data_IF_377745792446
#
_entry.id   IF_377745792446
#
_cell.length_a   1.000
_cell.length_b   1.000
_cell.length_c   1.000
_cell.angle_alpha   90.00
_cell.angle_beta   90.00
_cell.angle_gamma   90.00
#
_symmetry.space_group_name_H-M   'P 1'
#
loop_
_entity.id
_entity.type
_entity.pdbx_description
1 polymer ?
#
# COMPACT_ATOMS: atom_id res chain seq x y z
N UNK A 1 13.50 7.29 18.81
CA UNK A 1 12.93 7.77 19.52
C UNK A 1 11.82 6.76 20.05
N UNK A 2 11.16 6.82 20.84
CA UNK A 2 9.96 5.79 21.08
C UNK A 2 8.85 5.93 19.79
N UNK A 3 8.73 4.91 19.67
CA UNK A 3 7.93 4.56 18.39
C UNK A 3 6.38 3.83 18.61
N UNK A 4 5.42 4.47 18.62
CA UNK A 4 4.41 3.09 18.86
C UNK A 4 3.57 2.46 17.15
N UNK A 5 3.70 1.42 17.18
CA UNK A 5 2.85 0.88 15.91
C UNK A 5 1.72 -0.27 16.26
N UNK A 6 0.74 0.89 15.48
CA UNK A 6 -0.40 0.09 15.78
C UNK A 6 -0.69 -0.81 14.95
N UNK A 7 -0.68 -2.11 15.09
CA UNK A 7 -0.32 -2.89 14.42
C UNK A 7 1.45 -3.49 14.18
N UNK A 8 2.07 -3.65 13.01
CA UNK A 8 3.68 -4.10 13.21
C UNK A 8 4.18 -5.10 13.22
N UNK A 9 2.92 -6.37 13.02
CA UNK A 9 3.52 -7.60 12.95
C UNK A 9 3.45 -8.56 11.42
N UNK A 10 2.48 -7.10 10.48
CA UNK A 10 2.35 -7.93 9.25
C UNK A 10 2.79 -6.97 7.98
N UNK A 11 2.98 -7.69 7.03
CA UNK A 11 3.46 -6.37 6.04
C UNK A 11 4.48 -5.29 6.22
N UNK A 12 3.49 -3.99 5.72
CA UNK A 12 3.72 -2.64 5.83
C UNK A 12 4.23 -1.93 7.23
N UNK A 13 3.18 -2.74 8.39
CA UNK A 13 3.62 -2.96 10.08
C UNK A 13 5.26 -3.66 10.52
N UNK A 14 5.15 -4.40 9.72
CA UNK A 14 6.74 -5.23 9.90
C UNK A 14 7.50 -4.45 9.15
N UNK A 15 7.56 -4.00 7.88
CA UNK A 15 8.42 -3.45 7.70
C UNK A 15 9.16 -1.92 8.55
N UNK A 16 7.59 -1.10 9.03
CA UNK A 16 8.29 -0.14 9.49
C UNK A 16 8.91 -0.24 10.83
N UNK A 17 8.64 -1.60 11.67
CA UNK A 17 9.28 -2.53 12.76
C UNK A 17 10.44 -2.36 12.58
N UNK A 18 11.03 -3.17 11.92
CA UNK A 18 12.30 -3.40 11.22
C UNK A 18 13.13 -2.17 11.00
N UNK A 19 12.69 -1.61 10.24
CA UNK A 19 13.36 -0.04 9.70
C UNK A 19 13.47 0.79 10.83
N UNK A 20 12.46 1.39 11.78
CA UNK A 20 12.55 1.98 13.21
C UNK A 20 13.82 0.88 14.10
N UNK A 21 14.11 -0.32 13.90
CA UNK A 21 14.74 -1.35 14.88
C UNK A 21 16.22 -0.53 14.16
N UNK A 22 16.47 -1.12 12.85
CA UNK A 22 17.54 -0.49 11.97
C UNK A 22 18.11 0.91 12.25
N UNK A 23 17.35 1.63 12.96
CA UNK A 23 17.80 2.93 12.71
C UNK A 23 17.76 3.50 14.68
N UNK A 24 17.94 2.57 15.03
CA UNK A 24 18.16 2.17 16.89
C UNK A 24 16.74 3.03 17.74
N UNK A 25 15.52 2.62 17.25
CA UNK A 25 14.57 3.72 17.74
C UNK A 25 14.21 2.21 18.85
N UNK A 26 13.26 2.78 20.01
CA UNK A 26 12.58 2.22 21.29
C UNK A 26 11.10 1.90 20.24
N UNK A 27 11.30 0.76 20.04
CA UNK A 27 9.76 0.12 19.06
C UNK A 27 8.80 -0.49 20.32
N UNK A 28 7.43 -0.11 20.24
CA UNK A 28 6.45 -0.90 20.62
C UNK A 28 5.51 -0.89 19.76
N UNK A 29 4.94 -2.31 19.59
CA UNK A 29 3.52 -2.63 19.02
C UNK A 29 2.59 -2.68 19.41
N UNK A 30 1.23 -2.44 19.00
CA UNK A 30 -0.20 -2.82 19.58
C UNK A 30 -0.88 -3.65 19.11
N UNK A 31 -1.55 -4.42 19.45
CA UNK A 31 -2.17 -5.51 18.32
C UNK A 31 -2.81 -6.82 18.97
N UNK A 32 -3.76 -7.61 18.42
CA UNK A 32 -4.28 -8.95 19.44
C UNK A 32 -3.54 -9.70 19.49
N UNK A 33 -2.28 -9.96 19.28
CA UNK A 33 -1.51 -11.12 19.80
C UNK A 33 -1.50 -11.89 19.04
N UNK A 34 -1.52 -12.20 17.92
CA UNK A 34 -2.21 -13.54 16.64
C UNK A 34 -0.65 -13.80 16.32
N UNK A 35 0.23 -12.99 16.31
CA UNK A 35 2.06 -12.87 16.04
C UNK A 35 2.26 -12.74 16.76
N UNK A 36 3.63 -13.54 17.08
CA UNK A 36 4.92 -12.87 17.77
C UNK A 36 5.28 -11.25 17.50
N UNK A 37 5.67 -10.59 18.39
CA UNK A 37 6.14 -9.72 18.06
C UNK A 37 7.70 -9.70 17.63
N UNK A 38 8.99 -8.99 16.79
CA UNK A 38 10.08 -9.38 16.73
C UNK A 38 11.11 -8.98 18.21
N UNK A 39 11.88 -9.67 18.30
CA UNK A 39 13.30 -9.23 19.32
C UNK A 39 13.35 -7.96 19.08
N UNK A 40 13.58 -7.57 20.89
CA UNK A 40 13.64 -5.99 20.80
C UNK A 40 12.33 -5.28 20.67
N UNK A 41 11.44 -5.49 20.91
CA UNK A 41 10.07 -4.64 20.50
C UNK A 41 9.42 -5.31 22.04
N UNK A 42 8.42 -3.92 21.99
CA UNK A 42 7.61 -4.45 23.24
C UNK A 42 6.18 -4.70 22.70
N UNK A 43 5.70 -5.36 22.89
CA UNK A 43 4.49 -6.15 22.58
C UNK A 43 3.29 -5.62 23.45
N UNK A 44 2.19 -4.42 23.25
CA UNK A 44 1.22 -4.32 24.08
C UNK A 44 0.02 -5.02 22.86
N UNK A 45 -0.98 -5.75 24.63
CA UNK A 45 -2.10 -6.14 24.00
C UNK A 45 -3.27 -5.36 23.62
N UNK A 46 -4.09 -5.66 23.13
CA UNK A 46 -5.56 -5.53 23.02
C UNK A 46 -6.25 -5.29 21.37
N UNK A 47 -7.77 -4.76 21.61
CA UNK A 47 -8.50 -5.36 20.13
C UNK A 47 -9.41 -3.83 20.20
N UNK A 48 -8.66 -3.20 19.34
CA UNK A 48 -9.46 -1.90 19.12
C UNK A 48 -11.22 -2.44 18.58
N UNK A 49 -11.43 -3.01 17.81
CA UNK A 49 -12.88 -3.56 17.68
C UNK A 49 -13.25 -3.77 18.82
N UNK A 50 -13.31 -4.53 19.85
CA UNK A 50 -13.67 -4.67 21.32
C UNK A 50 -13.48 -3.74 22.08
N UNK A 51 -13.25 -2.45 21.82
CA UNK A 51 -12.90 -1.41 22.49
C UNK A 51 -11.81 -1.55 23.74
N UNK A 52 -11.00 -2.42 23.47
CA UNK A 52 -9.78 -2.88 24.51
C UNK A 52 -8.23 -2.48 24.46
N UNK A 53 -8.47 -1.35 24.68
CA UNK A 53 -7.17 0.12 24.66
C UNK A 53 -6.46 0.07 25.83
N UNK A 54 -7.31 -0.65 26.89
CA UNK A 54 -6.66 -0.37 28.15
C UNK A 54 -5.13 -0.23 27.76
N UNK A 55 -4.45 -1.40 27.24
CA UNK A 55 -3.21 -1.21 27.43
C UNK A 55 -2.24 0.12 26.74
N UNK A 56 -2.70 0.90 26.19
CA UNK A 56 -2.61 2.52 25.64
C UNK A 56 -2.91 3.26 26.40
N UNK A 57 -3.38 3.22 27.82
CA UNK A 57 -3.91 3.88 28.82
C UNK A 57 -2.72 4.64 29.37
N UNK A 58 -1.46 3.99 28.89
CA UNK A 58 -0.27 4.13 29.68
C UNK A 58 1.13 4.37 29.03
N UNK A 59 2.13 4.65 29.70
CA UNK A 59 2.90 4.65 28.38
C UNK A 59 3.14 6.34 27.73
N UNK A 60 4.11 6.73 26.84
CA UNK A 60 4.47 8.35 26.17
C UNK A 60 5.47 7.49 24.86
N UNK A 61 5.02 7.96 23.90
CA UNK A 61 5.77 7.98 22.46
C UNK A 61 5.57 8.65 21.72
N UNK A 62 6.90 9.39 21.35
CA UNK A 62 7.28 10.32 20.73
C UNK A 62 6.25 10.94 19.38
N UNK A 63 5.84 9.48 18.48
CA UNK A 63 5.06 9.00 17.40
C UNK A 63 4.53 7.88 17.66
N UNK A 64 3.63 7.92 16.92
CA UNK A 64 2.46 6.74 16.61
C UNK A 64 2.36 6.57 15.35
N UNK A 65 2.34 5.30 14.49
CA UNK A 65 2.01 4.94 13.32
C UNK A 65 0.81 3.89 13.39
N UNK A 66 0.00 4.43 13.00
CA UNK A 66 -1.13 3.38 12.67
C UNK A 66 -1.50 2.71 11.63
N UNK A 67 -1.21 1.46 11.07
CA UNK A 67 -1.30 1.05 10.09
C UNK A 67 -2.58 0.17 9.95
N UNK A 68 -3.39 0.50 10.72
CA UNK A 68 -4.85 -0.86 10.81
C UNK A 68 -5.73 -0.16 10.95
N UNK A 69 -6.07 1.02 10.73
CA UNK A 69 -7.22 2.19 10.62
C UNK A 69 -8.09 2.08 9.60
N UNK A 70 -9.72 1.32 9.49
CA UNK A 70 -10.20 1.73 8.45
C UNK A 70 -11.35 1.92 8.82
N UNK A 71 -11.67 2.11 9.80
CA UNK A 71 -13.53 2.67 10.55
C UNK A 71 -12.39 3.83 11.27
N UNK A 72 -13.56 4.92 11.18
CA UNK A 72 -13.42 6.46 11.26
C UNK A 72 -13.35 6.35 13.18
N UNK A 73 -14.37 5.69 13.59
CA UNK A 73 -14.67 5.63 15.02
C UNK A 73 -13.00 5.08 15.47
N UNK A 74 -12.97 3.67 15.20
CA UNK A 74 -11.89 3.49 16.04
C UNK A 74 -10.55 3.85 15.58
N UNK A 75 -10.32 4.64 14.63
CA UNK A 75 -9.31 5.48 14.31
C UNK A 75 -9.60 6.41 15.20
N UNK A 76 -10.61 7.54 15.73
CA UNK A 76 -10.60 8.22 16.46
C UNK A 76 -10.47 8.11 18.03
N UNK A 77 -11.25 7.04 18.09
CA UNK A 77 -11.00 6.71 19.49
C UNK A 77 -9.09 6.15 20.14
N UNK A 78 -8.61 5.54 19.28
CA UNK A 78 -7.46 5.48 19.69
C UNK A 78 -6.21 6.62 19.76
N UNK A 79 -6.87 7.37 18.66
CA UNK A 79 -5.78 8.89 18.33
C UNK A 79 -6.56 9.73 19.52
N UNK A 80 -7.83 9.72 20.19
CA UNK A 80 -8.05 10.66 21.27
C UNK A 80 -7.63 10.07 22.67
N UNK A 81 -7.57 8.44 22.54
CA UNK A 81 -6.78 8.32 23.92
C UNK A 81 -5.36 8.67 23.92
N UNK A 82 -4.51 8.53 22.86
CA UNK A 82 -2.89 8.50 23.11
C UNK A 82 -2.84 10.19 22.69
N UNK A 83 -3.31 10.73 21.99
CA UNK A 83 -3.11 12.91 21.94
C UNK A 83 -2.49 13.12 23.16
N UNK A 84 -2.84 13.13 24.05
CA UNK A 84 -1.99 13.53 25.26
C UNK A 84 -0.99 13.10 25.80
N UNK A 85 -0.13 12.03 25.03
CA UNK A 85 0.67 11.30 25.08
C UNK A 85 1.91 10.54 23.93
N UNK A 86 1.46 11.48 22.81
CA UNK A 86 2.37 11.56 22.14
C UNK A 86 3.04 13.05 21.06
N UNK A 87 3.90 12.78 20.71
CA UNK A 87 4.16 14.20 20.20
C UNK A 87 3.66 14.58 18.72
N UNK A 88 3.23 13.33 18.07
CA UNK A 88 2.82 13.20 16.18
C UNK A 88 2.15 11.68 16.18
N UNK A 89 1.14 12.03 15.33
CA UNK A 89 0.24 10.77 14.98
C UNK A 89 0.64 10.71 13.57
N UNK A 90 0.95 9.23 12.98
CA UNK A 90 1.19 9.07 11.54
C UNK A 90 0.17 7.73 11.17
N UNK A 91 -0.67 8.47 10.21
CA UNK A 91 -2.11 7.42 9.97
C UNK A 91 -1.95 7.11 8.25
N UNK A 92 -1.68 5.68 8.12
CA UNK A 92 -1.22 4.95 7.17
C UNK A 92 -2.56 5.24 6.35
N UNK A 93 -2.78 6.21 5.53
CA UNK A 93 -4.55 6.40 4.81
C UNK A 93 -3.94 5.48 3.26
N UNK A 94 -4.77 5.95 2.15
CA UNK A 94 -4.39 5.62 0.80
C UNK A 94 -4.76 6.68 -0.21
N UNK A 95 -3.84 6.46 -1.92
CA UNK A 95 -4.40 7.41 -2.54
C UNK A 95 -5.87 7.22 -3.57
N UNK A 96 -6.17 6.24 -2.93
CA UNK A 96 -7.58 6.06 -3.09
C UNK A 96 -8.57 7.08 -2.29
N UNK A 97 -7.94 7.58 -1.45
CA UNK A 97 -9.02 9.16 -0.88
C UNK A 97 -9.22 9.81 -1.38
N UNK A 98 -8.71 10.25 -2.77
CA UNK A 98 -8.79 11.18 -3.56
C UNK A 98 -10.09 10.81 -4.44
N UNK A 99 -11.28 12.05 -4.69
CA UNK A 99 -11.90 11.94 -6.00
C UNK A 99 -10.97 11.55 -7.45
N UNK A 100 -11.90 11.00 -8.06
CA UNK A 100 -11.38 10.85 -9.89
C UNK A 100 -11.19 12.15 -9.94
N UNK A 101 -9.87 12.11 -10.44
CA UNK A 101 -9.66 13.53 -11.95
C UNK A 101 -8.07 13.42 -12.25
N UNK A 102 -7.47 13.77 -13.23
CA UNK A 102 -6.89 14.16 -13.21
C UNK A 102 -5.11 14.23 -12.98
N UNK A 103 -4.29 13.79 -12.83
CA UNK A 103 -2.68 13.89 -12.01
C UNK A 103 -3.52 14.36 -10.25
N UNK A 104 -4.18 13.74 -9.58
CA UNK A 104 -4.71 13.78 -7.97
C UNK A 104 -3.31 14.38 -7.39
N UNK A 105 -2.83 15.46 -6.66
CA UNK A 105 -2.27 15.90 -5.71
C UNK A 105 -3.00 15.78 -4.26
N UNK A 106 -1.87 16.31 -3.22
CA UNK A 106 -2.76 16.00 -1.97
C UNK A 106 -3.76 16.83 -1.84
N UNK A 107 -4.04 18.29 -2.58
CA UNK A 107 -5.48 19.20 -2.57
C UNK A 107 -6.56 18.85 -2.86
N UNK A 108 -6.33 17.74 -4.29
CA UNK A 108 -7.45 17.16 -4.48
C UNK A 108 -9.12 16.88 -3.53
N UNK A 109 -9.57 16.93 -3.87
CA UNK A 109 -11.07 16.88 -3.25
C UNK A 109 -11.06 14.83 -2.88
N UNK A 110 -11.20 14.74 -1.83
CA UNK A 110 -11.36 13.61 -1.11
C UNK A 110 -12.89 13.12 -1.29
N UNK A 111 -12.90 11.57 -1.68
CA UNK A 111 -14.13 10.82 -1.59
C UNK A 111 -14.83 11.37 -0.35
N UNK A 112 -16.77 10.96 -0.74
CA UNK A 112 -17.63 11.16 0.09
C UNK A 112 -18.63 10.08 0.67
N UNK A 113 -19.10 9.47 1.33
CA UNK A 113 -20.24 9.16 1.53
C UNK A 113 -21.53 10.05 2.37
N UNK A 114 -22.42 9.27 1.51
CA UNK A 114 -24.07 9.52 1.94
C UNK A 114 -24.13 9.62 3.30
N UNK A 115 -24.01 8.49 4.18
CA UNK A 115 -24.04 7.85 5.36
C UNK A 115 -22.41 8.05 5.69
N UNK A 116 -22.03 8.78 6.33
CA UNK A 116 -20.57 9.10 7.40
C UNK A 116 -20.95 7.69 8.27
N UNK A 117 -21.79 7.44 8.47
CA UNK A 117 -21.98 6.41 10.08
C UNK A 117 -21.60 4.58 9.60
N UNK A 118 -21.58 4.57 8.27
CA UNK A 118 -21.46 3.21 7.06
C UNK A 118 -19.76 2.73 8.20
N UNK A 119 -19.71 1.59 8.40
CA UNK A 119 -18.31 1.04 8.51
C UNK A 119 -17.85 -0.26 7.73
N UNK A 120 -18.61 -0.46 7.00
CA UNK A 120 -18.65 -1.62 5.68
C UNK A 120 -17.52 -1.12 4.83
N UNK A 121 -16.24 -1.60 4.98
CA UNK A 121 -15.46 -1.56 3.83
C UNK A 121 -15.64 -1.41 1.53
N UNK A 122 -16.60 -2.59 1.87
CA UNK A 122 -17.39 -3.55 0.63
C UNK A 122 -17.90 -1.79 -0.04
N UNK A 123 -18.32 -1.50 -1.23
CA UNK A 123 -19.25 -1.86 -2.47
C UNK A 123 -18.22 -0.06 -2.79
N UNK A 124 -17.04 0.28 -2.67
CA UNK A 124 -16.52 1.65 -3.20
C UNK A 124 -16.31 2.04 -2.06
N UNK A 125 -16.79 2.20 -0.43
CA UNK A 125 -16.16 2.71 0.44
C UNK A 125 -15.11 3.13 1.25
N UNK A 126 -14.34 2.07 0.87
CA UNK A 126 -12.98 2.20 1.26
C UNK A 126 -12.26 3.45 1.26
N UNK A 127 -12.14 4.45 -0.20
CA UNK A 127 -11.47 5.39 -0.15
C UNK A 127 -12.02 6.27 0.67
N UNK A 128 -13.33 6.30 0.92
CA UNK A 128 -14.30 7.57 1.53
C UNK A 128 -14.12 7.34 3.10
N UNK A 129 -14.03 6.05 3.28
CA UNK A 129 -13.96 5.81 5.10
C UNK A 129 -12.10 5.95 5.09
N UNK A 130 -11.15 5.92 4.55
CA UNK A 130 -10.04 6.10 4.38
C UNK A 130 -9.96 7.69 4.97
N UNK A 131 -10.24 9.01 3.98
CA UNK A 131 -10.41 9.71 4.32
C UNK A 131 -11.37 10.59 5.18
N UNK A 132 -12.48 9.62 5.66
CA UNK A 132 -12.82 9.92 7.04
C UNK A 132 -12.11 9.63 8.17
N UNK A 133 -11.25 8.69 8.41
CA UNK A 133 -10.15 8.49 9.20
C UNK A 133 -9.46 9.40 9.57
N UNK A 134 -8.77 10.12 8.00
CA UNK A 134 -7.93 10.80 8.18
C UNK A 134 -8.44 12.19 9.33
N UNK A 135 -9.46 12.66 8.62
CA UNK A 135 -10.37 13.19 9.46
C UNK A 135 -10.34 13.03 10.92
N UNK A 136 -10.87 12.22 11.25
CA UNK A 136 -11.04 12.01 12.84
C UNK A 136 -9.44 11.72 13.65
N UNK A 137 -8.54 11.26 12.86
CA UNK A 137 -7.02 11.52 13.50
C UNK A 137 -6.55 12.47 13.64
N UNK A 138 -7.11 13.36 12.68
CA UNK A 138 -6.71 15.13 12.64
C UNK A 138 -7.08 15.96 13.79
N UNK A 139 -8.71 15.69 14.09
CA UNK A 139 -9.27 16.23 14.67
C UNK A 139 -8.46 15.91 16.66
N UNK A 140 -8.57 14.44 16.38
CA UNK A 140 -8.35 14.42 17.59
C UNK A 140 -7.04 14.59 18.05
N UNK A 141 -5.99 14.67 17.08
CA UNK A 141 -4.43 15.57 17.75
C UNK A 141 -4.24 17.03 17.38
N UNK A 142 -5.31 17.60 17.38
CA UNK A 142 -5.23 19.17 17.20
C UNK A 142 -3.91 19.54 16.14
N UNK A 143 -4.13 18.79 14.75
CA UNK A 143 -3.13 19.00 13.66
C UNK A 143 -2.02 18.65 14.27
N UNK A 144 -1.28 17.65 14.69
CA UNK A 144 -0.32 16.58 14.49
C UNK A 144 -0.60 15.63 14.18
N UNK A 145 -0.80 15.62 13.08
CA UNK A 145 -1.17 14.48 12.08
C UNK A 145 -0.58 14.26 11.05
N UNK A 146 -0.12 13.41 10.48
CA UNK A 146 0.31 12.94 9.01
C UNK A 146 -0.91 11.88 8.59
N UNK A 147 -1.29 12.39 7.27
CA UNK A 147 -1.94 10.92 6.56
C UNK A 147 -0.90 10.51 5.64
N UNK A 148 -0.49 9.50 5.62
CA UNK A 148 0.73 8.90 4.83
C UNK A 148 -1.03 8.11 3.46
N UNK A 149 -0.61 8.51 2.20
CA UNK A 149 -1.78 8.09 1.23
C UNK A 149 -0.42 7.33 0.08
N UNK A 150 -0.25 6.42 0.51
CA UNK A 150 0.42 5.25 -0.36
C UNK A 150 -0.16 4.46 -1.65
N UNK A 151 0.30 4.62 -2.47
CA UNK A 151 -0.31 3.95 -3.81
C UNK A 151 -0.28 2.30 -3.66
N UNK A 152 -0.28 1.88 -4.44
CA UNK A 152 -0.50 0.11 -4.25
C UNK A 152 1.04 -0.17 -4.02
N UNK A 153 1.30 -0.43 -2.39
CA UNK A 153 2.16 -1.31 -1.84
C UNK A 153 2.36 -2.72 -2.10
N UNK A 154 4.05 -3.01 -2.78
CA UNK A 154 4.66 -4.29 -3.04
C UNK A 154 5.77 -4.36 -2.66
N UNK A 155 5.93 -5.93 -2.70
CA UNK A 155 7.73 -6.00 -2.38
C UNK A 155 7.31 -7.49 -1.49
N UNK A 156 8.65 -7.50 -0.25
CA UNK A 156 8.44 -8.75 0.31
C UNK A 156 7.48 -8.51 1.21
N UNK A 157 6.43 -9.96 1.35
CA UNK A 157 5.46 -10.49 2.21
C UNK A 157 4.31 -9.53 1.69
N UNK A 158 3.97 -9.41 0.48
CA UNK A 158 3.01 -8.73 0.24
C UNK A 158 1.54 -9.51 0.45
N UNK A 159 0.63 -9.93 0.64
CA UNK A 159 -0.07 -10.04 0.83
C UNK A 159 -1.76 -10.58 -0.26
N UNK A 160 -0.97 -9.15 -1.00
CA UNK A 160 -2.36 -8.71 -2.04
C UNK A 160 -2.37 -9.54 -3.38
N UNK A 161 -0.68 -9.96 -3.55
CA UNK A 161 -0.66 -10.89 -4.61
C UNK A 161 -0.41 -10.16 -6.14
N UNK A 162 -0.72 -8.43 -6.44
CA UNK A 162 -1.17 -8.20 -7.26
C UNK A 162 0.12 -7.94 -8.35
N UNK A 163 1.21 -7.33 -7.48
CA UNK A 163 2.70 -7.22 -7.88
C UNK A 163 2.82 -8.52 -8.26
N UNK A 164 3.19 -9.21 -6.86
CA UNK A 164 3.84 -10.47 -7.05
C UNK A 164 3.37 -11.59 -7.81
N UNK A 165 2.21 -11.45 -8.64
CA UNK A 165 1.96 -12.40 -10.33
C UNK A 165 3.02 -12.35 -11.12
N UNK A 166 3.31 -10.70 -11.38
CA UNK A 166 4.04 -10.87 -12.59
C UNK A 166 5.63 -11.04 -12.26
N UNK A 167 6.28 -11.16 -11.35
CA UNK A 167 8.00 -11.97 -10.99
C UNK A 167 7.66 -13.30 -10.89
N UNK A 168 6.56 -13.83 -10.13
CA UNK A 168 6.21 -15.19 -10.06
C UNK A 168 6.00 -15.55 -11.65
N UNK A 169 5.00 -14.61 -12.33
CA UNK A 169 4.68 -15.35 -13.58
C UNK A 169 5.71 -15.56 -14.60
N UNK A 170 6.61 -14.48 -14.64
CA UNK A 170 8.06 -14.40 -15.62
C UNK A 170 9.02 -15.52 -15.23
N UNK A 171 9.37 -16.07 -13.82
CA UNK A 171 9.90 -17.30 -13.55
C UNK A 171 9.50 -18.36 -13.81
N UNK A 172 8.59 -18.48 -14.33
CA UNK A 172 7.69 -19.87 -14.61
C UNK A 172 8.00 -20.38 -16.43
N UNK A 173 9.02 -19.09 -16.39
CA UNK A 173 9.20 -19.26 -18.13
C UNK A 173 8.25 -19.43 -19.28
N UNK A 174 8.71 -19.57 -20.39
CA UNK A 174 7.87 -19.17 -21.57
C UNK A 174 7.02 -18.04 -21.73
N UNK A 175 6.24 -18.28 -23.10
CA UNK A 175 5.25 -16.84 -23.31
C UNK A 175 4.57 -16.54 -22.11
N UNK A 176 4.43 -14.92 -21.83
CA UNK A 176 3.75 -14.53 -20.80
C UNK A 176 2.83 -13.66 -21.84
N UNK A 177 1.59 -13.63 -21.20
CA UNK A 177 0.86 -12.55 -21.94
C UNK A 177 1.41 -11.36 -20.97
N UNK A 178 0.98 -9.96 -21.78
CA UNK A 178 2.00 -8.73 -21.25
C UNK A 178 0.15 -8.23 -22.08
N UNK A 179 -0.37 -6.78 -21.08
CA UNK A 179 -1.13 -6.23 -22.09
C UNK A 179 -0.39 -4.81 -23.27
N UNK A 180 -0.42 -4.38 -23.91
CA UNK A 180 -0.39 -3.96 -24.90
C UNK A 180 0.16 -2.48 -24.78
N UNK A 181 0.47 -2.35 -23.93
CA UNK A 181 1.19 -0.66 -23.67
C UNK A 181 2.58 -0.67 -22.74
N UNK A 182 3.34 -0.76 -23.39
CA UNK A 182 5.19 -0.95 -22.38
C UNK A 182 4.89 0.54 -21.87
N UNK A 183 5.00 1.58 -22.87
CA UNK A 183 5.14 3.11 -22.08
C UNK A 183 3.75 3.14 -21.13
N UNK A 184 2.58 2.32 -21.05
CA UNK A 184 1.94 2.66 -20.00
C UNK A 184 2.23 3.01 -18.23
N UNK A 185 2.37 4.47 -17.39
CA UNK A 185 2.24 4.67 -16.28
C UNK A 185 1.91 3.60 -15.25
N UNK A 186 2.49 2.96 -14.44
CA UNK A 186 1.95 1.88 -13.68
C UNK A 186 2.79 2.43 -12.18
N UNK A 187 1.72 2.62 -11.14
CA UNK A 187 2.30 3.40 -9.49
C UNK A 187 2.20 2.17 -8.54
N UNK A 188 3.06 2.39 -7.91
CA UNK A 188 3.38 1.38 -6.41
C UNK A 188 4.73 1.80 -5.83
N UNK A 189 4.82 1.67 -4.61
CA UNK A 189 5.93 1.62 -4.06
C UNK A 189 6.45 0.46 -3.03
N UNK A 190 7.40 0.10 -3.15
CA UNK A 190 8.19 -0.89 -2.48
C UNK A 190 8.34 -0.68 -0.74
N UNK A 191 7.53 -1.46 -0.15
CA UNK A 191 7.11 -1.57 1.36
C UNK A 191 8.41 -0.99 1.76
N UNK A 192 9.74 -1.24 1.54
CA UNK A 192 10.76 -0.60 2.15
C UNK A 192 10.88 0.55 1.97
N UNK A 193 10.76 0.75 0.79
CA UNK A 193 11.10 2.44 0.73
C UNK A 193 9.96 3.41 1.28
N UNK A 194 8.53 2.92 1.36
CA UNK A 194 7.31 3.04 1.97
C UNK A 194 7.94 3.49 3.85
N UNK A 195 8.60 2.55 4.26
CA UNK A 195 8.87 1.84 5.59
C UNK A 195 9.74 3.01 5.90
N UNK A 196 10.96 3.23 5.34
CA UNK A 196 11.80 4.28 5.58
C UNK A 196 11.48 5.55 5.36
N UNK A 197 10.76 5.94 4.90
CA UNK A 197 10.04 7.09 4.58
C UNK A 197 9.32 7.21 5.84
N UNK A 198 8.66 6.93 5.84
CA UNK A 198 7.45 6.71 7.57
C UNK A 198 7.84 6.97 8.71
N UNK A 199 9.02 6.47 8.88
CA UNK A 199 10.16 6.47 9.87
C UNK A 199 10.41 7.69 10.12
N UNK A 200 11.19 8.21 8.72
CA UNK A 200 12.16 9.26 8.99
C UNK A 200 10.81 10.30 8.59
N UNK A 201 9.61 10.56 8.23
CA UNK A 201 8.79 11.38 8.64
C UNK A 201 7.84 11.67 9.97
N UNK A 202 7.98 10.35 10.72
CA UNK A 202 7.88 10.47 11.94
C UNK A 202 8.92 11.01 12.33
N UNK A 203 10.47 11.31 12.34
CA UNK A 203 11.49 11.44 12.92
C UNK A 203 11.23 13.57 12.83
N UNK A 204 10.54 13.51 11.20
CA UNK A 204 10.72 14.80 11.50
C UNK A 204 9.51 15.82 11.67
N UNK A 205 8.34 14.94 12.52
CA UNK A 205 7.33 14.95 12.73
C UNK A 205 6.11 16.05 11.43
N UNK A 206 6.58 15.42 10.16
CA UNK A 206 5.44 15.94 9.16
C UNK A 206 4.60 16.18 8.88
N UNK A 207 3.39 16.59 9.05
CA UNK A 207 2.09 16.81 9.33
C UNK A 207 1.66 16.94 7.89
N UNK A 208 -0.18 17.01 8.12
CA UNK A 208 -0.90 16.96 6.66
C UNK A 208 -0.83 15.55 5.94
N UNK A 209 -1.89 15.80 4.70
CA UNK A 209 -1.48 14.51 3.66
C UNK A 209 -0.32 14.83 2.80
N UNK A 210 0.18 13.46 2.75
CA UNK A 210 0.97 13.07 1.80
C UNK A 210 1.15 11.50 0.57
N UNK A 211 1.08 11.85 -0.64
CA UNK A 211 0.73 11.21 -1.56
C UNK A 211 2.19 10.22 -1.50
N UNK A 212 2.55 8.78 -1.15
CA UNK A 212 3.68 8.47 -1.07
C UNK A 212 3.96 7.12 -2.25
N UNK A 213 4.12 7.28 -3.23
CA UNK A 213 4.12 6.48 -4.66
C UNK A 213 5.18 6.47 -5.40
N UNK A 214 5.59 5.67 -6.51
CA UNK A 214 6.48 5.58 -7.61
C UNK A 214 6.17 5.42 -9.15
N UNK A 215 6.80 5.99 -9.74
CA UNK A 215 5.98 6.06 -11.10
C UNK A 215 7.22 5.13 -11.90
N UNK A 216 6.40 3.62 -12.35
CA UNK A 216 7.48 2.99 -13.64
C UNK A 216 6.64 2.81 -14.91
N UNK A 217 7.17 2.43 -15.95
CA UNK A 217 6.26 1.63 -17.11
C UNK A 217 6.29 0.34 -16.48
N UNK A 218 5.04 -0.26 -17.34
CA UNK A 218 4.64 -1.47 -17.77
C UNK A 218 5.93 -2.22 -18.44
N UNK A 219 6.47 -1.34 -19.37
CA UNK A 219 7.79 -2.08 -20.10
C UNK A 219 9.27 -2.44 -19.02
N UNK A 220 9.01 -1.56 -18.24
CA UNK A 220 10.60 -1.23 -17.34
C UNK A 220 10.28 -2.42 -15.97
N UNK A 221 8.77 -2.65 -15.99
CA UNK A 221 8.52 -3.89 -14.78
C UNK A 221 8.55 -5.22 -15.79
N UNK A 222 7.97 -5.16 -16.88
CA UNK A 222 8.61 -6.48 -18.07
C UNK A 222 9.96 -7.04 -17.97
N UNK A 223 11.19 -5.66 -18.13
CA UNK A 223 12.33 -6.23 -18.32
C UNK A 223 12.84 -6.72 -16.93
N UNK A 224 12.30 -5.67 -16.12
CA UNK A 224 13.06 -6.32 -14.73
C UNK A 224 12.82 -7.90 -14.26
N UNK A 225 11.64 -8.09 -15.01
CA UNK A 225 11.14 -9.50 -14.38
C UNK A 225 11.77 -10.56 -15.77
N UNK A 226 12.27 -10.10 -16.53
CA UNK A 226 12.89 -10.43 -17.50
C UNK A 226 13.99 -11.43 -17.49
N UNK A 227 14.89 -10.14 -16.74
CA UNK A 227 16.27 -10.34 -15.99
C UNK A 227 16.01 -11.36 -15.04
N UNK A 228 15.40 -11.86 -14.54
CA UNK A 228 15.13 -12.78 -12.95
C UNK A 228 14.57 -13.91 -13.95
N UNK A 229 13.79 -14.07 -14.85
CA UNK A 229 13.42 -15.27 -15.63
C UNK A 229 14.82 -16.45 -16.16
N UNK A 230 14.04 -17.76 -16.57
CA UNK A 230 14.70 -18.56 -16.54
C UNK A 230 14.75 -18.37 -18.70
N UNK A 231 15.95 -18.83 -18.83
CA UNK A 231 16.29 -18.39 -20.72
C UNK A 231 15.30 -18.73 -21.40
N UNK A 232 15.04 -17.99 -22.72
CA UNK A 232 13.82 -18.29 -23.26
C UNK A 232 12.41 -17.55 -23.08
N UNK A 233 12.60 -16.78 -21.99
CA UNK A 233 10.70 -16.40 -21.40
C UNK A 233 10.85 -14.95 -22.13
N UNK A 234 9.48 -15.09 -23.04
CA UNK A 234 9.32 -13.71 -23.26
C UNK A 234 8.16 -13.20 -23.37
N UNK A 235 7.97 -11.41 -22.94
CA UNK A 235 6.64 -11.23 -23.51
C UNK A 235 5.85 -11.51 -24.52
N UNK A 236 4.84 -11.27 -24.36
CA UNK A 236 3.40 -11.63 -25.50
C UNK A 236 2.87 -9.84 -25.47
N UNK A 237 2.44 -8.96 -26.14
CA UNK A 237 1.74 -7.90 -25.83
C UNK A 237 0.81 -8.33 -26.67
N UNK A 238 -0.16 -8.32 -25.70
CA UNK A 238 -1.81 -8.46 -26.00
C UNK A 238 -2.36 -6.93 -26.50
N UNK A 239 -2.90 -6.87 -27.40
CA UNK A 239 -4.09 -5.91 -27.69
C UNK A 239 -5.14 -5.48 -26.40
N UNK A 240 -5.02 -3.77 -25.59
CA UNK A 240 -5.90 -4.16 -24.95
C UNK A 240 -7.71 -4.28 -25.17
N UNK A 241 -7.82 -3.92 -26.30
CA UNK A 241 -9.13 -4.21 -27.14
C UNK A 241 -9.73 -5.46 -27.11
N UNK A 242 -8.42 -6.43 -27.58
CA UNK A 242 -8.73 -8.12 -27.32
C UNK A 242 -8.50 -7.84 -25.78
N UNK A 243 -8.32 -7.61 -24.92
CA UNK A 243 -8.83 -8.44 -23.31
C UNK A 243 -9.87 -7.80 -22.57
N UNK A 244 -10.23 -6.63 -23.58
CA UNK A 244 -11.81 -6.30 -23.60
C UNK A 244 -12.79 -7.17 -24.38
N UNK A 245 -12.25 -7.49 -25.04
CA UNK A 245 -13.65 -8.51 -26.01
C UNK A 245 -13.58 -9.80 -24.97
N UNK A 246 -12.42 -10.40 -24.61
CA UNK A 246 -12.69 -11.68 -24.03
C UNK A 246 -12.78 -11.65 -22.28
N UNK A 247 -13.45 -10.37 -21.87
CA UNK A 247 -13.65 -9.79 -20.98
C UNK A 247 -13.36 -10.46 -19.40
N UNK A 248 -11.99 -10.40 -19.70
CA UNK A 248 -10.88 -10.22 -18.55
C UNK A 248 -10.45 -9.24 -17.53
N UNK A 249 -10.88 -9.58 -16.58
CA UNK A 249 -10.91 -8.92 -15.24
C UNK A 249 -9.97 -7.94 -15.42
N UNK A 250 -10.38 -6.82 -14.74
CA UNK A 250 -9.24 -5.96 -14.59
C UNK A 250 -8.68 -6.30 -13.21
N UNK A 251 -7.67 -6.02 -12.75
CA UNK A 251 -6.68 -5.57 -11.00
C UNK A 251 -6.56 -6.53 -10.83
N UNK A 252 -7.51 -8.24 -10.32
CA UNK A 252 -7.25 -9.22 -10.07
C UNK A 252 -7.07 -10.01 -10.93
N UNK A 253 -8.03 -10.56 -11.86
CA UNK A 253 -7.63 -11.31 -13.38
C UNK A 253 -6.49 -11.14 -13.99
N UNK A 254 -5.99 -9.70 -14.58
CA UNK A 254 -4.81 -9.61 -15.12
C UNK A 254 -4.47 -8.30 -13.92
N UNK A 255 -3.42 -8.68 -13.09
CA UNK A 255 -3.15 -7.34 -12.12
C UNK A 255 -2.45 -6.22 -12.83
N UNK A 256 -2.52 -5.29 -12.41
CA UNK A 256 -1.94 -3.98 -13.20
C UNK A 256 -2.52 -2.91 -14.09
N UNK A 257 -3.53 -3.90 -14.69
CA UNK A 257 -4.20 -3.46 -15.74
C UNK A 257 -5.74 -3.22 -15.44
N UNK A 258 -6.03 -1.84 -16.25
CA UNK A 258 -7.44 -1.30 -16.19
C UNK A 258 -7.58 -1.17 -17.00
N UNK A 259 -9.04 -1.48 -18.03
CA UNK A 259 -9.38 -1.30 -18.95
C UNK A 259 -9.12 0.47 -19.36
N UNK A 260 -9.04 0.62 -20.49
CA UNK A 260 -9.02 2.29 -20.77
C UNK A 260 -10.25 2.72 -20.85
N UNK A 261 -11.46 2.13 -20.86
CA UNK A 261 -12.99 2.78 -20.67
C UNK A 261 -13.20 2.89 -19.24
N UNK A 262 -12.34 2.41 -18.15
CA UNK A 262 -12.55 2.22 -16.63
C UNK A 262 -12.42 3.85 -16.33
N UNK A 263 -13.47 4.01 -15.55
CA UNK A 263 -13.58 5.72 -14.96
C UNK A 263 -12.02 5.75 -14.15
N UNK A 264 -11.79 4.62 -13.70
CA UNK A 264 -10.52 4.45 -12.67
C UNK A 264 -8.95 4.95 -13.53
N UNK A 265 -9.41 4.38 -15.03
CA UNK A 265 -8.19 4.42 -15.83
C UNK A 265 -7.00 5.09 -15.65
N UNK A 266 -7.30 6.52 -15.13
CA UNK A 266 -6.78 7.98 -15.80
C UNK A 266 -5.93 8.31 -14.16
N UNK A 267 -6.73 8.18 -13.26
CA UNK A 267 -6.49 8.51 -11.96
C UNK A 267 -5.47 7.39 -10.95
N UNK A 268 -5.10 6.26 -11.45
CA UNK A 268 -4.66 5.35 -10.86
C UNK A 268 -2.68 4.99 -11.10
N UNK A 269 -3.06 6.18 -12.15
CA UNK A 269 -1.36 5.99 -12.73
C UNK A 269 -0.69 7.41 -12.73
N UNK A 270 -1.26 8.52 -12.27
CA UNK A 270 -1.12 9.84 -12.38
C UNK A 270 -1.19 10.94 -11.35
N UNK A 271 -0.79 9.63 -9.88
CA UNK A 271 -1.09 10.73 -8.30
C UNK A 271 0.37 11.30 -8.47
N UNK A 272 0.16 12.79 -8.31
CA UNK A 272 1.29 13.27 -8.13
C UNK A 272 2.15 12.88 -6.87
N UNK A 273 3.52 12.62 -6.02
CA UNK A 273 4.19 12.72 -5.04
C UNK A 273 5.23 13.14 -5.12
N UNK A 274 5.21 14.34 -5.44
CA UNK A 274 6.33 15.48 -5.29
C UNK A 274 6.73 15.63 -4.01
N UNK A 275 5.36 15.81 -3.18
CA UNK A 275 5.80 16.28 -1.59
C UNK A 275 6.51 15.29 -0.87
N UNK A 276 6.22 13.86 -1.49
CA UNK A 276 7.33 12.94 -0.67
C UNK A 276 8.74 12.92 -1.06
N UNK A 277 8.83 12.76 -1.92
CA UNK A 277 10.37 13.49 -2.65
C UNK A 277 10.78 14.26 -2.42
N UNK A 278 10.01 15.57 -2.23
CA UNK A 278 10.72 16.96 -1.36
C UNK A 278 10.71 16.41 -0.03
N UNK A 279 10.14 15.61 0.66
CA UNK A 279 10.56 15.51 2.12
C UNK A 279 11.15 13.69 2.27
N UNK A 280 11.88 13.73 1.54
CA UNK A 280 13.58 12.57 1.45
C UNK A 280 12.51 11.01 1.02
N UNK A 281 11.70 10.53 0.05
CA UNK A 281 11.32 9.86 -0.74
C UNK A 281 12.47 9.41 -1.44
N UNK A 282 13.17 7.84 -1.37
CA UNK A 282 13.68 7.75 -2.38
C UNK A 282 13.30 6.01 -2.47
N UNK A 283 13.49 6.21 -4.04
CA UNK A 283 12.75 4.51 -4.39
C UNK A 283 14.34 4.30 -5.18
N UNK A 284 14.42 2.56 -4.23
CA UNK A 284 15.22 1.73 -4.58
C UNK A 284 15.04 1.26 -6.45
N UNK A 285 15.96 0.85 -6.92
CA UNK A 285 15.97 -0.14 -8.29
C UNK A 285 14.56 -1.04 -8.76
N UNK A 286 14.29 -0.72 -9.28
CA UNK A 286 13.20 -1.58 -9.85
C UNK A 286 13.55 -3.79 -9.64
N UNK A 287 14.78 -3.86 -10.35
CA UNK A 287 15.18 -4.84 -10.29
C UNK A 287 15.08 -5.46 -8.42
N UNK A 288 15.57 -4.59 -7.61
CA UNK A 288 15.78 -5.26 -6.31
C UNK A 288 14.18 -5.44 -5.67
N UNK A 289 13.50 -4.57 -6.06
CA UNK A 289 11.51 -4.88 -5.48
C UNK A 289 11.47 -6.51 -6.28
N UNK A 290 11.73 -6.64 -7.53
CA UNK A 290 11.47 -7.63 -8.07
C UNK A 290 11.90 -8.98 -7.55
N UNK A 291 13.41 -8.99 -7.24
CA UNK A 291 14.07 -10.26 -6.64
C UNK A 291 13.67 -10.34 -4.91
N UNK A 292 13.36 -9.20 -4.56
CA UNK A 292 13.03 -9.28 -3.48
C UNK A 292 11.63 -10.11 -3.05
N UNK A 293 10.82 -9.44 -4.27
CA UNK A 293 9.09 -10.33 -4.01
C UNK A 293 9.42 -11.71 -4.37
N UNK A 294 10.28 -12.21 -5.53
CA UNK A 294 10.42 -13.67 -5.52
C UNK A 294 10.88 -14.61 -4.38
N UNK A 295 11.75 -13.92 -3.99
CA UNK A 295 12.23 -14.22 -2.42
C UNK A 295 11.19 -14.87 -1.13
N UNK A 296 10.53 -13.56 -1.11
CA UNK A 296 9.99 -13.13 -0.20
C UNK A 296 8.70 -12.78 0.41
N UNK A 297 7.93 -12.93 -1.19
CA UNK A 297 6.31 -12.99 -1.63
C UNK A 297 5.85 -14.18 -2.00
N UNK A 298 4.93 -14.52 -1.91
CA UNK A 298 4.12 -15.98 -2.53
C UNK A 298 2.97 -15.32 -3.45
N UNK A 299 3.00 -16.10 -4.01
CA UNK A 299 1.42 -15.95 -5.07
C UNK A 299 0.41 -16.31 -4.36
N UNK A 300 -0.83 -15.28 -4.95
CA UNK A 300 -1.81 -15.82 -3.45
C UNK A 300 -3.05 -16.10 -4.96
N UNK A 301 -3.88 -17.38 -4.33
CA UNK A 301 -4.84 -17.47 -4.98
C UNK A 301 -5.78 -16.33 -5.63
N UNK A 302 -6.47 -16.79 -6.70
CA UNK A 302 -7.16 -15.55 -7.78
C UNK A 302 -6.67 -14.48 -8.27
N UNK A 303 -5.79 -14.39 -7.94
CA UNK A 303 -5.06 -13.61 -8.12
C UNK A 303 -4.12 -13.47 -9.96
N UNK A 304 -4.36 -13.10 -10.54
CA UNK A 304 -3.72 -13.75 -11.52
C UNK A 304 -4.16 -14.76 -13.09
N UNK A 305 -3.75 -14.38 -14.12
CA UNK A 305 -3.93 -15.11 -14.90
C UNK A 305 -3.67 -16.75 -14.55
N UNK A 306 -4.71 -17.91 -14.43
CA UNK A 306 -4.61 -18.95 -14.94
C UNK A 306 -3.89 -19.47 -16.02
N UNK A 307 -3.00 -20.70 -15.76
CA UNK A 307 -2.12 -21.02 -17.01
C UNK A 307 -3.13 -21.59 -18.06
N UNK A 308 -4.37 -22.00 -18.10
CA UNK A 308 -5.50 -22.26 -18.93
C UNK A 308 -5.95 -21.33 -19.85
N UNK A 309 -6.28 -20.11 -19.03
CA UNK A 309 -6.85 -19.16 -19.55
C UNK A 309 -6.05 -17.94 -20.23
N UNK A 310 -4.55 -17.90 -19.81
CA UNK A 310 -3.55 -17.16 -20.51
C UNK A 310 -3.05 -17.75 -21.57
N UNK A 311 -3.31 -19.07 -21.88
CA UNK A 311 -3.31 -20.12 -23.16
C UNK A 311 -4.48 -19.89 -24.14
N UNK A 312 -5.08 -19.49 -23.61
CA UNK A 312 -6.66 -19.50 -24.27
C UNK A 312 -6.47 -17.89 -24.86
N UNK A 313 -6.49 -17.03 -24.47
CA UNK A 313 -6.11 -15.48 -24.61
C UNK A 313 -4.96 -15.85 -25.74
N UNK A 314 -3.83 -16.65 -24.95
CA UNK A 314 -2.53 -16.10 -26.39
C UNK A 314 -3.04 -16.76 -27.34
N UNK A 315 -3.83 -17.81 -27.26
CA UNK A 315 -4.35 -17.95 -28.77
C UNK A 315 -5.33 -17.94 -29.77
N UNK A 316 -6.16 -16.69 -29.16
CA UNK A 316 -7.15 -16.18 -29.72
C UNK A 316 -6.94 -15.51 -30.90
N UNK A 317 -7.37 -15.36 -31.73
CA UNK A 317 -7.45 -14.39 -32.80
C UNK A 317 -7.94 -12.84 -32.79
#
# INVERSE_FOLDING_TARGET
>A
MRLLVLGGTVFLGRAIVAEALGRGHDVTVFNRGTHAAPEGVTQLRGDRAASDLGALATGRWDSVVDTSGYVPRLVGASATLLAPRIGHYCFVSSVSVSAPGPTPDESAPVATLADPTVEDIGDGNYGALKALCETAADAATDGRSLAVRPGLIVGPHDPTGRFTYWPHRFARGGEVLVFDRPERPTQFVDVRDLAAWIVGACEAQINGPVNVTGTWTMGALVDACVAEAPPGTRPVWVPEDRLVAHEVGEWMELPLWIAPTSPEAASLASVDYGRATATGLTLRPLADTVRATLAEAAPVDGVGLTSDRERELLLAD
#
